data_IF_677124137862
#
_entry.id   IF_677124137862
#
_cell.length_a   1.000
_cell.length_b   1.000
_cell.length_c   1.000
_cell.angle_alpha   90.00
_cell.angle_beta   90.00
_cell.angle_gamma   90.00
#
_symmetry.space_group_name_H-M   'P 1'
#
loop_
_entity.id
_entity.type
_entity.pdbx_description
1 polymer ?
#
# COMPACT_ATOMS: atom_id res chain seq x y z
N UNK A 1 -3.51 2.16 -14.91
CA UNK A 1 -3.88 2.17 -13.27
C UNK A 1 -4.94 0.95 -13.28
N UNK A 2 -5.07 0.15 -12.15
CA UNK A 2 -5.68 -1.41 -11.94
C UNK A 2 -7.43 -0.03 -12.06
N UNK A 3 -8.53 -0.72 -12.70
CA UNK A 3 -9.93 -0.54 -12.32
C UNK A 3 -10.50 -0.61 -11.16
N UNK A 4 -10.34 -1.00 -10.27
CA UNK A 4 -10.59 -1.01 -8.87
C UNK A 4 -10.27 -0.20 -8.27
N UNK A 5 -8.55 0.14 -8.12
CA UNK A 5 -8.14 1.40 -7.81
C UNK A 5 -8.57 3.03 -8.44
N UNK A 6 -9.22 2.47 -9.65
CA UNK A 6 -9.63 3.68 -10.35
C UNK A 6 -11.49 3.95 -9.64
N UNK A 7 -11.67 2.86 -8.98
CA UNK A 7 -13.38 3.14 -8.53
C UNK A 7 -13.06 3.84 -7.46
N UNK A 8 -11.93 3.37 -6.54
CA UNK A 8 -12.23 3.66 -5.07
C UNK A 8 -11.47 5.23 -5.14
N UNK A 9 -10.57 5.94 -6.28
CA UNK A 9 -10.21 7.10 -6.21
C UNK A 9 -11.48 8.27 -7.37
N UNK A 10 -12.19 7.25 -7.47
CA UNK A 10 -13.90 8.26 -7.66
C UNK A 10 -14.53 8.62 -6.79
N UNK A 11 -14.72 7.83 -5.65
CA UNK A 11 -15.26 7.95 -4.61
C UNK A 11 -15.19 8.88 -3.62
N UNK A 12 -13.71 8.71 -3.12
CA UNK A 12 -12.71 9.57 -2.17
C UNK A 12 -11.77 10.42 -2.54
N UNK A 13 -11.17 9.88 -3.68
CA UNK A 13 -10.10 10.51 -4.06
C UNK A 13 -9.05 10.50 -3.36
N UNK A 14 -8.30 9.99 -2.82
CA UNK A 14 -7.87 10.16 -1.32
C UNK A 14 -8.35 9.87 -0.11
N UNK A 15 -8.21 9.72 0.81
CA UNK A 15 -8.78 10.09 2.37
C UNK A 15 -7.63 9.32 3.71
N UNK A 16 -7.87 9.93 4.80
CA UNK A 16 -7.34 9.25 6.05
C UNK A 16 -8.33 8.53 6.86
N UNK A 17 -8.08 7.27 7.16
CA UNK A 17 -8.38 6.68 8.09
C UNK A 17 -7.88 5.98 9.57
N UNK A 18 -9.14 5.77 10.13
CA UNK A 18 -8.82 5.24 11.92
C UNK A 18 -7.63 6.62 12.58
N UNK A 19 -8.06 8.22 12.12
CA UNK A 19 -7.45 9.20 12.99
C UNK A 19 -8.49 9.22 14.26
N UNK A 20 -7.37 9.35 15.02
CA UNK A 20 -7.65 9.99 16.41
C UNK A 20 -7.70 11.51 16.32
N UNK A 21 -8.61 12.34 17.33
CA UNK A 21 -8.86 13.55 17.09
C UNK A 21 -7.72 13.86 18.07
N UNK A 22 -7.31 13.51 18.97
CA UNK A 22 -5.99 14.01 20.15
C UNK A 22 -4.56 13.87 19.02
N UNK A 23 -4.67 11.82 18.48
CA UNK A 23 -3.04 11.61 18.26
C UNK A 23 -2.85 11.75 16.63
N UNK A 24 -4.03 12.27 15.96
CA UNK A 24 -3.87 12.53 14.27
C UNK A 24 -4.13 10.95 14.06
N UNK A 25 -3.69 10.41 12.75
CA UNK A 25 -3.79 9.39 12.49
C UNK A 25 -2.29 9.30 11.26
N UNK A 26 -1.20 8.37 11.42
CA UNK A 26 -0.70 7.78 10.28
C UNK A 26 -0.78 6.86 8.82
N UNK A 27 -2.51 7.15 8.71
CA UNK A 27 -2.97 5.96 7.80
C UNK A 27 -3.46 7.09 6.53
N UNK A 28 -2.40 7.35 5.53
CA UNK A 28 -3.14 7.86 4.90
C UNK A 28 -3.08 7.22 3.35
N UNK A 29 -4.41 6.93 2.38
CA UNK A 29 -4.45 7.20 0.98
C UNK A 29 -4.46 8.08 0.34
N UNK A 30 -3.85 8.15 -0.64
CA UNK A 30 -3.11 9.38 -1.76
C UNK A 30 -4.14 9.64 -2.71
N UNK A 31 -4.59 11.38 -2.91
CA UNK A 31 -5.27 12.17 -4.00
C UNK A 31 -4.67 11.49 -5.16
N UNK A 32 -5.10 11.61 -6.31
CA UNK A 32 -4.23 11.52 -7.39
C UNK A 32 -3.25 12.74 -7.81
N UNK A 33 -3.73 13.80 -7.05
CA UNK A 33 -2.97 15.00 -7.04
C UNK A 33 -1.58 14.74 -6.21
N UNK A 34 -1.49 14.30 -4.76
CA UNK A 34 -0.18 13.48 -4.27
C UNK A 34 0.15 12.30 -5.11
N UNK A 35 -0.04 11.30 -5.73
CA UNK A 35 0.49 10.13 -6.44
C UNK A 35 1.19 11.20 -7.76
N UNK A 36 0.68 11.89 -8.19
CA UNK A 36 1.38 12.81 -9.29
C UNK A 36 2.89 13.73 -8.20
N UNK A 37 2.54 14.10 -7.46
CA UNK A 37 3.47 14.97 -6.87
C UNK A 37 4.71 14.19 -5.91
N UNK A 38 4.12 13.03 -5.41
CA UNK A 38 5.19 12.01 -4.90
C UNK A 38 6.13 11.53 -5.93
N UNK A 39 5.19 11.17 -7.25
CA UNK A 39 6.17 9.97 -8.29
C UNK A 39 6.86 11.37 -9.58
N UNK A 40 6.85 12.45 -9.07
CA UNK A 40 6.96 13.22 -10.61
C UNK A 40 8.37 12.76 -10.62
N UNK A 41 9.39 12.46 -9.34
CA UNK A 41 10.94 12.28 -9.75
C UNK A 41 11.52 11.11 -9.53
N UNK A 42 10.25 10.24 -9.40
CA UNK A 42 11.01 8.91 -9.53
C UNK A 42 11.16 8.09 -11.18
N UNK A 43 12.47 8.57 -11.75
CA UNK A 43 13.06 8.29 -13.23
C UNK A 43 13.29 6.84 -13.23
N UNK A 44 13.13 6.21 -11.78
CA UNK A 44 14.07 4.54 -11.79
C UNK A 44 13.13 3.18 -11.71
N UNK A 45 11.72 3.48 -11.86
CA UNK A 45 10.60 2.28 -12.23
C UNK A 45 9.43 2.61 -12.99
N UNK A 46 9.77 2.51 -14.23
CA UNK A 46 8.54 3.07 -14.92
C UNK A 46 7.34 1.98 -14.75
N UNK A 47 6.17 2.51 -14.62
CA UNK A 47 5.05 2.14 -13.78
C UNK A 47 4.71 1.67 -12.14
N UNK A 48 6.16 2.11 -11.51
CA UNK A 48 5.65 1.79 -9.80
C UNK A 48 5.28 2.98 -9.51
N UNK A 49 4.09 3.26 -8.31
CA UNK A 49 4.11 4.24 -7.88
C UNK A 49 3.11 3.73 -6.62
N UNK A 50 3.55 5.16 -5.30
CA UNK A 50 2.95 4.86 -4.13
C UNK A 50 1.46 5.14 -4.38
N UNK A 51 0.72 4.77 -3.57
CA UNK A 51 -0.66 4.69 -3.60
C UNK A 51 -1.31 5.08 -1.94
N UNK A 52 -0.37 4.77 -0.59
CA UNK A 52 -0.71 4.81 0.36
C UNK A 52 0.12 4.79 1.09
N UNK A 53 0.36 5.51 2.69
CA UNK A 53 1.14 5.83 3.72
C UNK A 53 0.71 5.31 4.78
N UNK A 54 0.78 3.90 5.24
CA UNK A 54 0.67 3.55 6.80
C UNK A 54 2.03 3.30 8.04
N UNK A 55 2.21 3.86 8.98
CA UNK A 55 3.18 3.80 9.71
C UNK A 55 4.72 3.32 9.43
N UNK A 56 5.05 4.67 8.29
CA UNK A 56 6.56 4.63 7.31
C UNK A 56 6.69 3.29 6.55
N UNK A 57 5.13 2.20 6.10
CA UNK A 57 4.89 1.59 5.08
C UNK A 57 4.14 2.47 3.84
N UNK A 58 4.88 2.30 2.88
CA UNK A 58 4.48 2.27 1.42
C UNK A 58 3.60 1.77 1.26
N UNK A 59 2.33 1.67 0.50
CA UNK A 59 1.98 0.57 -0.41
C UNK A 59 2.03 0.98 -1.71
N UNK A 60 2.30 0.30 -2.72
CA UNK A 60 2.58 0.48 -3.93
C UNK A 60 1.77 -0.41 -4.94
N UNK A 61 1.42 0.37 -6.01
CA UNK A 61 0.92 -0.14 -7.23
C UNK A 61 1.72 -0.67 -8.26
N UNK A 62 2.24 -1.61 -8.83
CA UNK A 62 2.66 -2.10 -9.85
C UNK A 62 2.05 -2.25 -10.90
N UNK A 63 2.03 -1.38 -12.15
CA UNK A 63 1.22 -1.08 -13.13
C UNK A 63 2.10 -2.23 -14.50
N UNK A 64 3.28 -2.42 -14.46
CA UNK A 64 3.88 -3.28 -15.13
C UNK A 64 2.71 -4.82 -14.80
N UNK A 65 3.03 -5.12 -13.53
CA UNK A 65 2.49 -6.40 -13.01
C UNK A 65 0.91 -6.48 -13.64
N UNK A 66 0.22 -5.23 -13.34
CA UNK A 66 -0.89 -5.21 -13.75
C UNK A 66 -1.46 -5.37 -15.84
N UNK A 67 -0.34 -5.03 -16.14
CA UNK A 67 -0.72 -4.89 -17.69
C UNK A 67 -0.24 -6.36 -18.19
N UNK A 68 0.28 -6.82 -17.57
CA UNK A 68 0.75 -8.34 -17.40
C UNK A 68 -0.35 -9.26 -17.49
N UNK A 69 -1.52 -8.61 -17.01
CA UNK A 69 -2.59 -9.11 -16.38
C UNK A 69 -2.28 -10.18 -14.93
N UNK A 70 -1.55 -9.90 -14.05
CA UNK A 70 -1.15 -10.62 -12.89
C UNK A 70 -2.35 -10.07 -12.28
N UNK A 71 -3.17 -10.73 -11.30
CA UNK A 71 -3.69 -9.89 -10.45
C UNK A 71 -2.78 -9.33 -8.98
N UNK A 72 -2.19 -10.24 -8.11
CA UNK A 72 -1.34 -10.11 -7.16
C UNK A 72 -0.51 -8.79 -7.89
N UNK A 73 -0.39 -7.44 -7.80
CA UNK A 73 0.25 -6.56 -8.73
C UNK A 73 0.34 -5.42 -7.42
N UNK A 74 -0.43 -5.13 -5.99
CA UNK A 74 0.62 -4.76 -5.21
C UNK A 74 1.63 -5.30 -4.17
N UNK A 75 2.31 -4.15 -4.15
CA UNK A 75 3.89 -4.60 -3.21
C UNK A 75 3.83 -3.35 -2.11
N UNK A 76 4.76 -3.41 -1.11
CA UNK A 76 4.80 -2.80 0.13
C UNK A 76 6.26 -2.89 0.15
N UNK A 77 6.45 -1.60 1.03
CA UNK A 77 7.97 -1.24 1.18
C UNK A 77 8.21 -0.15 2.38
N UNK A 78 9.19 0.01 2.98
CA UNK A 78 9.69 1.60 4.01
C UNK A 78 9.64 2.44 3.00
N UNK A 79 8.85 3.94 3.59
CA UNK A 79 8.96 4.91 3.20
C UNK A 79 9.99 5.74 2.54
N UNK A 80 11.16 5.05 3.39
CA UNK A 80 12.64 5.75 2.49
C UNK A 80 13.26 4.36 1.75
N UNK A 81 12.99 3.29 1.49
CA UNK A 81 12.82 2.72 0.61
C UNK A 81 12.58 2.96 -1.01
N UNK A 82 13.58 2.31 -2.27
CA UNK A 82 13.60 2.62 -3.18
C UNK A 82 12.22 1.23 -3.62
N UNK A 83 11.60 1.87 -4.93
CA UNK A 83 10.80 0.24 -5.83
C UNK A 83 11.27 -0.84 -6.22
N UNK A 84 12.49 -0.35 -6.47
CA UNK A 84 13.66 -2.16 -6.25
C UNK A 84 13.55 -2.73 -4.94
N UNK A 85 13.12 -2.25 -4.11
CA UNK A 85 13.34 -2.71 -2.62
C UNK A 85 11.66 -2.83 -2.43
N UNK A 86 10.88 -2.84 -3.25
CA UNK A 86 9.76 -3.19 -2.56
C UNK A 86 8.99 -4.99 -3.00
N UNK A 87 8.47 -5.24 -1.67
CA UNK A 87 8.03 -6.74 -1.19
C UNK A 87 7.02 -7.12 -1.77
N UNK A 88 5.74 -8.30 -2.62
CA UNK A 88 4.96 -8.54 -2.71
C UNK A 88 4.02 -8.61 -1.99
N UNK A 89 2.81 -7.87 -1.89
CA UNK A 89 1.70 -8.07 -1.07
C UNK A 89 0.89 -9.04 -1.51
N UNK A 90 1.19 -10.04 -2.40
CA UNK A 90 0.34 -10.89 -3.75
C UNK A 90 -0.95 -10.43 -2.93
N UNK A 91 -1.77 -9.71 -3.58
CA UNK A 91 -3.06 -8.72 -3.36
C UNK A 91 -3.34 -7.90 -4.79
N UNK A 92 -4.39 -7.45 -4.76
CA UNK A 92 -5.16 -6.68 -5.55
C UNK A 92 -5.34 -5.15 -4.40
N UNK A 93 -5.61 -3.86 -4.88
CA UNK A 93 -6.30 -3.16 -4.32
C UNK A 93 -7.48 -3.63 -3.10
N UNK A 94 -8.42 -4.13 -3.61
CA UNK A 94 -9.87 -4.18 -3.47
C UNK A 94 -9.54 -5.49 -1.92
N UNK A 95 -8.81 -6.81 -2.29
CA UNK A 95 -8.57 -7.74 -1.26
C UNK A 95 -7.52 -7.20 -0.22
N UNK A 96 -6.85 -6.34 -0.50
CA UNK A 96 -5.64 -5.55 0.68
C UNK A 96 -6.70 -4.83 1.29
N UNK A 97 -7.72 -3.47 0.75
CA UNK A 97 -8.13 -2.85 1.57
C UNK A 97 -9.53 -3.57 2.55
N UNK A 98 -10.06 -4.48 1.95
CA UNK A 98 -10.71 -5.02 2.66
C UNK A 98 -10.03 -5.67 4.05
N UNK A 99 -9.34 -6.09 3.96
CA UNK A 99 -8.32 -6.74 5.00
C UNK A 99 -7.92 -6.05 5.59
N UNK A 100 -7.15 -4.52 5.09
CA UNK A 100 -6.71 -3.65 6.02
C UNK A 100 -8.15 -2.85 7.17
N UNK A 101 -8.82 -2.81 6.66
CA UNK A 101 -10.38 -2.70 7.27
C UNK A 101 -10.77 -3.66 8.15
N UNK A 102 -11.09 -5.01 8.14
CA UNK A 102 -10.92 -6.19 8.79
C UNK A 102 -9.90 -6.18 10.22
N UNK A 103 -8.79 -5.58 9.61
CA UNK A 103 -7.44 -5.73 10.59
C UNK A 103 -7.10 -4.17 11.64
N UNK A 104 -8.80 -3.25 11.29
CA UNK A 104 -8.64 -2.18 12.01
C UNK A 104 -7.84 -0.87 11.97
N UNK A 105 -6.77 -1.14 10.61
CA UNK A 105 -5.37 -0.59 10.16
C UNK A 105 -4.20 -1.14 10.55
N UNK A 106 -4.18 -2.24 11.56
CA UNK A 106 -3.52 -2.46 11.69
C UNK A 106 -2.43 -3.33 9.91
N UNK A 107 -1.20 -3.57 10.53
CA UNK A 107 -0.26 -3.95 9.37
C UNK A 107 -0.19 -5.11 9.49
N UNK A 108 -1.42 -6.08 8.45
CA UNK A 108 -1.02 -7.51 8.75
C UNK A 108 0.23 -8.04 7.25
N UNK A 109 0.46 -6.99 6.90
CA UNK A 109 1.38 -8.03 5.67
C UNK A 109 2.46 -8.60 6.25
N UNK A 110 3.07 -8.69 7.54
CA UNK A 110 3.67 -8.86 8.31
C UNK A 110 3.48 -10.33 8.89
N UNK A 111 2.30 -10.53 8.98
CA UNK A 111 1.87 -11.52 9.75
C UNK A 111 2.27 -13.15 9.33
N UNK A 112 2.84 -12.97 7.86
CA UNK A 112 3.34 -13.82 7.21
C UNK A 112 5.00 -14.66 7.67
N UNK A 113 5.15 -13.57 8.50
CA UNK A 113 6.93 -13.56 9.27
C UNK A 113 6.56 -14.37 10.81
N UNK A 114 4.99 -14.55 11.18
CA UNK A 114 4.59 -14.98 11.94
C UNK A 114 4.22 -16.15 12.32
N UNK A 115 5.66 -17.59 11.96
CA UNK A 115 4.75 -18.97 11.58
C UNK A 115 4.93 -19.15 13.68
N UNK A 116 4.09 -20.76 13.86
CA UNK A 116 4.22 -21.23 15.27
C UNK A 116 5.79 -21.21 15.42
N UNK A 117 6.65 -21.12 14.15
CA UNK A 117 8.15 -21.63 14.46
C UNK A 117 8.80 -20.13 15.12
N UNK A 118 8.33 -19.47 14.85
CA UNK A 118 9.35 -17.97 14.59
C UNK A 118 8.58 -17.24 15.68
N UNK A 119 7.35 -17.51 16.33
CA UNK A 119 6.13 -16.35 17.04
C UNK A 119 7.25 -16.54 18.09
N UNK A 120 7.62 -17.15 18.86
CA UNK A 120 8.44 -17.25 20.50
C UNK A 120 9.82 -16.62 20.05
N UNK A 121 10.47 -16.13 18.96
CA UNK A 121 11.63 -15.40 18.90
C UNK A 121 11.61 -14.22 18.72
N UNK A 122 10.89 -13.04 18.27
CA UNK A 122 10.47 -11.97 18.23
C UNK A 122 9.76 -11.14 19.38
N UNK A 123 9.56 -11.89 20.54
CA UNK A 123 8.71 -11.19 21.83
C UNK A 123 9.88 -11.13 22.66
#
# INVERSE_FOLDING_TARGET
MPPDYKAFLRITNGCRLFNDIEHGGEIELYSLEQILELNEHYDELDGCYDIAYIYQDNIVINSKLYSENQKNYLLWKDHTEQFTEAEPLQMNFELWLDRFVMSQGEKFWWWFIHTAENYYRLS
#
